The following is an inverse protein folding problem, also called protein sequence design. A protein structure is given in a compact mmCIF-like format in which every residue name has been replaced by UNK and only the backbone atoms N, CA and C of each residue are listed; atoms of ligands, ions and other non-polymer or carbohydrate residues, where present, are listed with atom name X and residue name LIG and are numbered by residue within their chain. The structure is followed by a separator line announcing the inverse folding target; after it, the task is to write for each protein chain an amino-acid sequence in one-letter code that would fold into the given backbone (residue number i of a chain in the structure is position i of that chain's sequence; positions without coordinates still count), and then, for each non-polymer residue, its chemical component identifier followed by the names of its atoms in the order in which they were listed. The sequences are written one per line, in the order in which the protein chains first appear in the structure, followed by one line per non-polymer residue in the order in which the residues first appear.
data_IF_248578027138
#
_entry.id   IF_248578027138
#
_cell.length_a   1.000
_cell.length_b   1.000
_cell.length_c   1.000
_cell.angle_alpha   90.00
_cell.angle_beta   90.00
_cell.angle_gamma   90.00
#
_symmetry.space_group_name_H-M   'P 1'
#
loop_
_entity.id
_entity.type
_entity.pdbx_description
1 polymer ?
#
# COMPACT_ATOMS: atom_id res chain seq x y z
N UNK A 1 4.77 13.70 13.58
CA UNK A 1 4.18 13.10 14.44
C UNK A 1 3.83 11.81 13.65
N UNK A 2 3.60 10.66 13.85
CA UNK A 2 3.10 9.68 13.82
C UNK A 2 1.44 9.90 13.33
N UNK A 3 0.42 9.56 12.31
CA UNK A 3 -0.38 10.21 12.14
C UNK A 3 -1.14 8.97 12.15
N UNK A 4 -1.03 7.60 12.14
CA UNK A 4 -1.95 6.39 12.22
C UNK A 4 -1.00 5.38 13.03
N UNK A 5 -0.16 5.18 13.40
CA UNK A 5 0.23 4.42 14.51
C UNK A 5 0.43 5.17 15.61
N UNK A 6 -0.29 5.10 16.66
CA UNK A 6 -0.10 5.29 18.00
C UNK A 6 0.15 4.68 18.82
N UNK A 7 0.27 3.49 18.88
CA UNK A 7 0.81 2.74 19.94
C UNK A 7 2.02 3.18 20.40
N UNK A 8 3.00 2.96 21.21
CA UNK A 8 4.24 3.56 21.95
C UNK A 8 5.00 2.43 21.04
N UNK A 9 6.50 2.78 20.84
CA UNK A 9 7.37 1.88 20.05
C UNK A 9 8.20 0.75 21.08
N UNK A 10 8.09 0.96 22.33
CA UNK A 10 8.10 0.31 22.93
C UNK A 10 6.99 -0.74 23.68
N UNK A 11 6.27 -0.56 22.86
CA UNK A 11 5.05 -2.05 23.30
C UNK A 11 5.17 -2.39 22.01
N UNK A 12 5.60 -2.31 21.13
CA UNK A 12 5.80 -2.70 19.57
C UNK A 12 6.66 -3.62 19.53
N UNK A 13 7.71 -3.35 19.71
CA UNK A 13 9.05 -3.91 19.70
C UNK A 13 10.20 -3.52 21.40
N UNK A 14 9.73 -3.99 22.36
CA UNK A 14 9.79 -3.91 23.31
C UNK A 14 12.14 -3.98 23.53
N UNK A 15 12.00 -4.94 22.60
CA UNK A 15 13.91 -4.98 22.25
C UNK A 15 14.57 -4.20 21.76
N UNK A 16 13.92 -2.72 21.19
CA UNK A 16 14.70 -2.01 20.71
C UNK A 16 15.70 -1.14 21.63
N UNK A 17 17.07 -0.86 21.96
CA UNK A 17 17.85 -0.02 22.27
C UNK A 17 17.28 1.78 22.07
N UNK A 18 17.82 2.57 22.74
CA UNK A 18 17.03 3.68 21.88
C UNK A 18 17.84 4.22 21.04
N UNK A 19 19.21 3.88 20.58
CA UNK A 19 19.21 4.55 18.73
C UNK A 19 18.45 3.54 18.18
N UNK A 20 17.77 2.50 18.27
CA UNK A 20 16.98 1.65 17.75
C UNK A 20 15.44 2.66 17.72
N UNK A 21 15.26 2.83 18.65
CA UNK A 21 14.29 3.53 18.87
C UNK A 21 13.54 4.92 18.09
N UNK A 22 15.04 5.81 18.12
CA UNK A 22 15.01 6.47 17.44
C UNK A 22 15.12 6.32 15.93
N UNK A 23 15.45 5.28 15.29
CA UNK A 23 15.63 4.75 14.29
C UNK A 23 14.22 4.09 13.77
N UNK A 24 13.24 3.66 14.46
CA UNK A 24 12.31 2.64 13.96
C UNK A 24 11.40 4.19 14.07
N UNK A 25 11.04 5.02 14.91
CA UNK A 25 10.46 6.68 14.84
C UNK A 25 10.79 6.82 13.22
N UNK A 26 11.89 7.23 12.63
CA UNK A 26 12.58 7.61 11.17
C UNK A 26 11.80 6.45 10.36
N UNK A 27 11.48 5.44 10.52
CA UNK A 27 10.99 4.58 9.56
C UNK A 27 9.54 4.89 9.57
N UNK A 28 8.78 4.69 10.76
CA UNK A 28 6.94 4.95 11.00
C UNK A 28 6.79 6.01 10.50
N UNK A 29 7.79 7.24 10.42
CA UNK A 29 6.99 8.19 9.49
C UNK A 29 7.26 8.43 8.19
N UNK A 30 8.48 7.87 7.41
CA UNK A 30 8.95 7.30 6.15
C UNK A 30 7.26 6.29 6.11
N UNK A 31 7.32 5.48 6.31
CA UNK A 31 6.06 4.46 5.90
C UNK A 31 4.93 5.31 6.23
N UNK A 32 4.68 5.98 7.16
CA UNK A 32 2.99 6.79 6.99
C UNK A 32 3.47 8.18 5.77
N UNK A 33 4.54 8.49 5.47
CA UNK A 33 4.58 8.92 4.19
C UNK A 33 4.36 8.83 2.63
N UNK A 34 4.55 7.66 2.48
CA UNK A 34 4.79 6.36 1.39
C UNK A 34 3.21 6.02 1.67
N UNK A 35 2.18 5.59 2.28
CA UNK A 35 1.61 5.27 2.37
C UNK A 35 0.10 6.29 1.62
N UNK A 36 0.70 7.32 2.82
CA UNK A 36 -0.23 8.60 2.44
C UNK A 36 -0.08 8.92 0.86
N UNK A 37 1.07 9.03 0.31
CA UNK A 37 1.78 9.77 -1.42
C UNK A 37 0.29 8.36 -2.04
N UNK A 38 0.57 7.06 -1.16
CA UNK A 38 0.49 6.15 -2.33
C UNK A 38 -1.65 6.27 -2.47
N UNK A 39 -1.79 6.12 -1.37
CA UNK A 39 -3.60 6.10 -1.16
C UNK A 39 -3.87 7.87 -0.76
N UNK A 40 -4.01 8.74 -1.74
CA UNK A 40 -4.39 9.91 -1.15
C UNK A 40 -5.66 10.36 -0.61
N UNK A 41 -6.66 9.52 -0.57
CA UNK A 41 -7.83 9.20 0.06
C UNK A 41 -7.77 8.80 1.07
N UNK A 42 -6.89 8.13 1.37
CA UNK A 42 -6.85 7.45 2.90
C UNK A 42 -7.34 7.67 3.85
N UNK A 43 -6.52 9.18 4.32
CA UNK A 43 -6.95 10.11 5.58
C UNK A 43 -8.83 9.98 5.80
N UNK A 44 -9.17 10.34 4.61
CA UNK A 44 -10.54 10.48 4.45
C UNK A 44 -11.87 9.32 4.93
N UNK A 45 -10.97 8.27 4.09
CA UNK A 45 -11.62 6.89 4.20
C UNK A 45 -11.39 6.60 5.69
N UNK A 46 -10.18 6.89 6.52
CA UNK A 46 -10.34 6.61 7.92
C UNK A 46 -11.20 7.40 8.54
N UNK A 47 -11.52 8.45 8.55
CA UNK A 47 -12.33 9.92 8.77
C UNK A 47 -13.56 8.98 8.64
N UNK A 48 -13.89 8.81 7.26
CA UNK A 48 -15.39 8.43 7.38
C UNK A 48 -15.78 7.39 7.87
N UNK A 49 -14.86 6.24 8.67
CA UNK A 49 -15.45 4.83 8.89
C UNK A 49 -15.08 3.58 8.03
N UNK A 50 -14.55 4.22 6.20
CA UNK A 50 -14.83 2.92 5.67
C UNK A 50 -13.50 2.20 5.77
N UNK A 51 -12.45 2.46 6.27
CA UNK A 51 -11.12 2.03 7.43
C UNK A 51 -10.30 1.88 8.20
N UNK A 52 -10.16 1.20 9.04
CA UNK A 52 -9.70 1.32 10.63
C UNK A 52 -8.39 1.99 10.22
N UNK A 53 -8.97 3.32 11.27
CA UNK A 53 -6.87 3.59 11.48
C UNK A 53 -6.18 2.19 11.81
N UNK A 54 -6.49 1.63 12.92
CA UNK A 54 -6.08 0.21 13.36
C UNK A 54 -5.25 -0.72 12.02
N UNK A 55 -5.98 -0.68 11.12
CA UNK A 55 -5.59 -1.41 9.65
C UNK A 55 -4.95 -0.79 9.56
N UNK A 56 -4.68 0.40 8.67
CA UNK A 56 -3.79 0.95 8.57
C UNK A 56 -2.23 1.34 9.53
N UNK A 57 -2.44 1.41 10.69
CA UNK A 57 -1.31 1.16 11.66
C UNK A 57 -0.65 -0.22 11.52
N UNK A 58 -1.45 -0.79 11.55
CA UNK A 58 -1.20 -2.63 11.48
C UNK A 58 -0.18 -2.82 10.06
N UNK A 59 -0.39 -2.12 8.91
CA UNK A 59 0.33 -2.05 7.59
C UNK A 59 1.75 -0.99 8.01
N UNK A 60 1.67 -0.36 8.73
CA UNK A 60 3.03 0.49 9.00
C UNK A 60 3.63 -0.16 10.16
N UNK A 61 3.26 -0.60 10.79
CA UNK A 61 3.94 -1.57 11.71
C UNK A 61 4.51 -3.04 10.87
N UNK A 62 3.67 -3.63 10.14
CA UNK A 62 4.49 -4.46 9.19
C UNK A 62 5.38 -4.38 8.73
N UNK A 63 5.30 -3.20 7.72
CA UNK A 63 6.52 -2.48 6.62
C UNK A 63 7.70 -2.14 7.69
N UNK A 64 7.53 -1.83 8.84
CA UNK A 64 8.44 -1.20 9.58
C UNK A 64 9.28 -2.65 10.43
N UNK A 65 8.82 -3.86 11.00
CA UNK A 65 9.12 -4.69 11.30
C UNK A 65 10.04 -5.36 10.17
N UNK A 66 9.77 -5.24 8.88
CA UNK A 66 9.91 -5.67 8.02
C UNK A 66 11.60 -5.16 7.93
N UNK A 67 11.72 -4.31 8.10
CA UNK A 67 13.14 -3.16 7.56
C UNK A 67 13.50 -3.76 8.72
N UNK A 68 13.43 -3.58 9.91
CA UNK A 68 14.42 -3.77 11.20
C UNK A 68 14.75 -5.08 11.51
N UNK A 69 14.28 -6.33 10.47
CA UNK A 69 14.53 -7.31 10.56
C UNK A 69 15.14 -7.84 9.46
N UNK A 70 15.46 -6.79 8.56
CA UNK A 70 16.87 -6.93 7.25
C UNK A 70 17.67 -6.57 7.35
N UNK A 71 17.30 -5.56 8.47
CA UNK A 71 18.93 -4.57 9.27
C UNK A 71 19.55 -5.72 10.97
N UNK A 72 18.74 -6.22 11.46
CA UNK A 72 18.98 -7.11 12.59
C UNK A 72 19.77 -8.54 11.96
N UNK A 73 19.36 -9.14 10.82
CA UNK A 73 19.58 -10.35 10.01
C UNK A 73 20.68 -9.99 9.73
N UNK A 74 21.00 -8.93 9.02
CA UNK A 74 22.50 -8.68 8.24
C UNK A 74 22.20 -9.31 6.69
N UNK A 75 21.08 -8.09 5.66
CA UNK A 75 20.90 -8.64 4.70
C UNK A 75 21.97 -10.08 4.02
N UNK A 76 21.46 -11.29 3.97
CA UNK A 76 22.34 -11.89 3.41
C UNK A 76 23.48 -11.80 2.48
N UNK A 77 24.92 -10.77 2.66
CA UNK A 77 25.83 -10.78 1.19
C UNK A 77 26.55 -11.42 1.24
N UNK A 78 26.23 -11.89 0.01
CA UNK A 78 27.26 -12.94 -0.67
C UNK A 78 27.29 -14.82 -0.36
N UNK A 79 26.60 -16.06 -0.93
CA UNK A 79 26.82 -16.99 -1.54
C UNK A 79 27.92 -16.51 -2.76
N UNK A 80 28.90 -16.17 -2.76
CA UNK A 80 29.83 -16.27 -3.72
C UNK A 80 30.72 -17.62 -4.23
N UNK A 81 29.59 -18.03 -5.61
CA UNK A 81 29.89 -18.72 -6.83
C UNK A 81 30.63 -18.03 -7.84
N UNK A 82 31.43 -18.29 -7.98
CA UNK A 82 32.53 -17.62 -8.84
C UNK A 82 32.43 -17.57 -10.01
N UNK A 83 31.19 -17.75 -10.89
CA UNK A 83 31.40 -17.83 -12.42
C UNK A 83 29.84 -16.80 -13.43
N UNK A 84 29.38 -16.28 -12.53
CA UNK A 84 28.54 -15.10 -12.98
C UNK A 84 28.28 -14.10 -12.42
N UNK A 85 29.02 -12.56 -12.40
CA UNK A 85 29.02 -11.66 -12.19
C UNK A 85 27.62 -11.08 -13.10
N UNK A 86 26.54 -11.25 -12.00
CA UNK A 86 25.12 -10.21 -11.91
C UNK A 86 24.97 -9.04 -11.87
N UNK A 87 25.53 -8.12 -12.45
CA UNK A 87 25.45 -6.61 -12.18
C UNK A 87 24.15 -6.61 -12.83
N UNK A 88 23.69 -5.78 -11.45
CA UNK A 88 22.08 -5.06 -11.47
C UNK A 88 21.78 -3.91 -11.92
N UNK A 89 21.27 -3.91 -13.27
CA UNK A 89 20.72 -2.75 -13.27
C UNK A 89 19.52 -2.07 -12.62
N UNK A 90 19.55 -0.92 -11.96
CA UNK A 90 18.93 -0.25 -10.91
C UNK A 90 17.87 -0.09 -11.55
N UNK A 91 16.66 -0.59 -12.91
CA UNK A 91 15.86 -0.18 -13.80
C UNK A 91 14.87 -1.67 -13.77
N UNK A 92 13.78 -1.17 -13.02
CA UNK A 92 12.74 -2.32 -13.36
C UNK A 92 12.35 -3.38 -12.36
N UNK A 93 11.99 -2.97 -11.31
CA UNK A 93 11.78 -3.92 -10.83
C UNK A 93 11.04 -4.00 -8.89
N UNK A 94 9.96 -3.71 -8.78
CA UNK A 94 9.32 -3.67 -8.13
C UNK A 94 9.29 -4.58 -6.75
N UNK A 95 10.64 -3.92 -5.87
CA UNK A 95 10.90 -4.94 -4.72
C UNK A 95 12.14 -5.05 -4.38
N UNK A 96 13.45 -4.70 -4.67
CA UNK A 96 14.50 -5.14 -4.95
C UNK A 96 15.29 -3.51 -4.17
N UNK A 97 15.17 -2.39 -4.25
CA UNK A 97 15.96 -0.76 -3.71
C UNK A 97 15.22 -0.85 -2.86
N UNK A 98 13.73 -0.76 -1.80
CA UNK A 98 13.56 0.35 -1.15
C UNK A 98 13.47 -0.90 -0.04
N UNK A 99 13.67 -0.45 1.11
CA UNK A 99 13.63 -0.54 2.35
C UNK A 99 12.12 -0.78 2.94
N UNK A 100 12.01 0.18 2.80
CA UNK A 100 9.98 0.48 3.06
C UNK A 100 9.66 -0.16 1.75
N UNK A 101 8.76 -1.04 1.83
CA UNK A 101 8.16 -1.47 0.69
C UNK A 101 6.70 -1.99 1.49
N UNK A 102 5.40 -1.75 0.14
CA UNK A 102 3.94 -2.63 0.86
C UNK A 102 3.96 -3.97 -0.23
N UNK A 103 3.82 -5.09 0.24
CA UNK A 103 3.38 -5.90 -0.40
C UNK A 103 2.09 -6.03 -1.07
N UNK A 104 1.61 -6.83 -2.06
CA UNK A 104 0.39 -6.99 -2.33
C UNK A 104 -1.03 -7.24 -1.99
N UNK A 105 -0.75 -7.49 -0.78
CA UNK A 105 -2.14 -8.14 0.31
C UNK A 105 -1.94 -6.52 1.16
N UNK A 106 -1.50 -6.10 0.90
CA UNK A 106 -1.34 -4.70 2.00
C UNK A 106 -1.99 -3.54 1.22
N UNK A 107 -1.35 -3.59 -0.31
CA UNK A 107 -1.76 -2.78 -1.18
C UNK A 107 -3.47 -2.87 -1.78
N UNK A 108 -3.74 -4.17 -1.89
CA UNK A 108 -5.42 -4.65 -2.05
C UNK A 108 -6.13 -4.42 -0.99
N UNK A 109 -5.30 -4.51 0.84
CA UNK A 109 -6.09 -3.82 2.05
C UNK A 109 -6.18 -2.34 1.92
N UNK A 110 -5.43 -1.89 1.78
CA UNK A 110 -5.32 -0.58 1.45
C UNK A 110 -6.19 0.29 0.50
N UNK A 111 -6.08 -0.43 -0.71
CA UNK A 111 -7.00 0.37 -1.94
C UNK A 111 -8.17 0.21 -1.63
N UNK A 112 -8.71 1.73 -2.14
CA UNK A 112 -10.53 2.19 -2.35
C UNK A 112 -11.55 0.46 -3.06
N UNK A 113 -12.29 0.25 -2.48
CA UNK A 113 -12.98 -0.63 -3.20
C UNK A 113 -13.20 -0.12 -4.62
N UNK A 114 -13.42 -0.80 -5.27
CA UNK A 114 -13.88 -0.58 -6.67
C UNK A 114 -14.68 -0.53 -7.04
N UNK A 115 -15.74 0.41 -7.54
CA UNK A 115 -17.08 1.04 -7.39
C UNK A 115 -17.71 -0.25 -8.42
N UNK A 116 -18.65 -1.43 -8.02
CA UNK A 116 -19.06 -2.31 -8.51
C UNK A 116 -20.01 -1.48 -9.56
N UNK A 117 -19.57 -1.07 -10.28
CA UNK A 117 -20.45 -0.66 -11.66
C UNK A 117 -21.49 -1.42 -11.86
N UNK A 118 -22.81 -1.13 -10.96
CA UNK A 118 -24.13 -1.52 -11.54
C UNK A 118 -24.45 -0.72 -13.03
N UNK A 119 -23.79 -1.39 -13.86
CA UNK A 119 -24.88 -0.28 -14.88
C UNK A 119 -25.99 -1.42 -15.63
N UNK A 120 -27.21 -0.58 -15.21
CA UNK A 120 -28.55 -0.91 -16.20
C UNK A 120 -28.26 -0.38 -17.08
N UNK A 121 -27.96 -1.20 -17.95
CA UNK A 121 -28.35 -0.80 -19.57
C UNK A 121 -30.33 -1.11 -19.59
N UNK A 122 -30.55 0.33 -19.36
CA UNK A 122 -32.20 0.40 -19.75
C UNK A 122 -31.98 0.34 -21.20
N UNK A 123 -32.47 -0.43 -22.09
CA UNK A 123 -32.27 -1.04 -23.44
C UNK A 123 -33.79 0.20 -23.85
N UNK A 124 -33.75 1.36 -24.50
CA UNK A 124 -34.57 2.18 -24.61
C UNK A 124 -35.19 1.70 -25.65
N UNK A 125 -36.80 1.70 -25.50
CA UNK A 125 -37.97 1.31 -26.29
C UNK A 125 -37.63 1.48 -28.20
N UNK A 126 -37.32 0.87 -28.90
CA UNK A 126 -36.94 1.05 -30.27
C UNK A 126 -38.10 1.77 -31.14
N UNK A 127 -37.28 2.96 -31.46
CA UNK A 127 -38.91 3.80 -32.31
C UNK A 127 -39.26 3.46 -33.48
N UNK A 128 -40.56 2.72 -33.20
CA UNK A 128 -41.67 2.32 -34.09
C UNK A 128 -41.95 3.94 -34.85
N UNK A 129 -41.24 4.17 -36.28
CA UNK A 129 -41.95 4.77 -37.25
C UNK A 129 -43.42 4.01 -37.80
N UNK A 130 -44.14 5.34 -37.77
CA UNK A 130 -45.66 4.46 -38.03
C UNK A 130 -45.42 4.84 -40.27
N UNK A 131 -45.37 3.91 -40.49
CA UNK A 131 -45.11 4.26 -42.39
C UNK A 131 -46.74 4.06 -42.49
N UNK A 132 -47.29 5.36 -43.15
CA UNK A 132 -48.18 5.21 -43.94
C UNK A 132 -49.60 5.66 -44.08
N UNK A 133 -49.30 7.63 -44.35
CA UNK A 133 -50.56 7.88 -43.97
C UNK A 133 -50.58 9.23 -45.70
N UNK A 134 -49.99 8.08 -46.85
CA UNK A 134 -50.51 9.09 -48.12
C UNK A 134 -51.94 8.77 -48.44
N UNK A 135 -52.63 9.47 -48.52
CA UNK A 135 -54.05 9.66 -49.05
C UNK A 135 -53.54 10.67 -50.33
N UNK A 136 -54.26 10.39 -51.38
CA UNK A 136 -54.44 11.57 -52.50
C UNK A 136 -55.42 11.94 -51.93
#
# INVERSE_FOLDING_TARGET
MAIFLKIPIVEIWPDLDGSRESYAERLIGRAEAIIMQRFPTLEKRTRDGSISASVVAGVVEDMVTRALDKTSRGGMDKLAYPEVQMEWSSDGGLGSGNLLWLTTDEIVLLSPPQPRGVFSIRKAPTPTFSEGSNRW
#
